data_IF_142005308984
#
_entry.id   IF_142005308984
#
_cell.length_a   1.000
_cell.length_b   1.000
_cell.length_c   1.000
_cell.angle_alpha   90.00
_cell.angle_beta   90.00
_cell.angle_gamma   90.00
#
_symmetry.space_group_name_H-M   'P 1'
#
loop_
_entity.id
_entity.type
_entity.pdbx_description
1 polymer ?
#
# COMPACT_ATOMS: atom_id res chain seq x y z
N UNK A 1 -9.24 17.06 -0.32
CA UNK A 1 -8.96 16.15 1.15
C UNK A 1 -7.77 17.04 1.23
N UNK A 2 -7.65 17.87 0.76
CA UNK A 2 -5.72 18.90 0.92
C UNK A 2 -4.54 18.07 1.11
N UNK A 3 -3.48 17.93 1.77
CA UNK A 3 -2.20 18.08 1.83
C UNK A 3 -1.25 17.99 0.72
N UNK A 4 0.11 18.14 0.87
CA UNK A 4 1.06 18.19 -0.24
C UNK A 4 1.61 16.88 -0.57
N UNK A 5 0.95 15.97 -2.01
CA UNK A 5 1.23 14.69 -2.19
C UNK A 5 2.16 15.01 -3.47
N UNK A 6 3.24 14.38 -3.56
CA UNK A 6 4.37 14.35 -4.96
C UNK A 6 3.70 13.48 -5.78
N UNK A 7 3.64 11.82 -5.18
CA UNK A 7 3.62 10.82 -6.07
C UNK A 7 2.80 9.86 -5.48
N UNK A 8 2.05 9.25 -6.38
CA UNK A 8 1.15 7.30 -6.55
C UNK A 8 0.10 8.37 -5.56
N UNK A 9 -1.51 7.25 -5.78
CA UNK A 9 -2.40 7.30 -5.22
C UNK A 9 -3.01 5.86 -5.15
N UNK A 10 -3.57 5.36 -3.85
CA UNK A 10 -3.96 3.91 -4.59
C UNK A 10 -5.38 3.73 -3.05
N UNK A 11 -6.15 3.16 -3.99
CA UNK A 11 -7.49 3.65 -2.67
C UNK A 11 -7.70 1.74 -2.63
N UNK A 12 -8.24 1.35 -0.97
CA UNK A 12 -9.27 0.18 -0.90
C UNK A 12 -9.81 0.31 -0.45
N UNK A 13 -10.77 -0.73 0.21
CA UNK A 13 -11.90 -0.87 1.06
C UNK A 13 -12.00 -2.44 1.35
N UNK A 14 -11.89 -2.61 2.94
CA UNK A 14 -12.41 -3.76 3.53
C UNK A 14 -14.04 -3.89 3.98
N UNK A 15 -14.32 -2.93 4.07
CA UNK A 15 -16.23 -3.04 4.61
C UNK A 15 -17.11 -2.04 3.50
N UNK A 16 -18.03 -2.21 3.77
CA UNK A 16 -19.41 -1.36 3.03
C UNK A 16 -18.56 0.15 3.93
N UNK A 17 -19.21 1.17 2.68
CA UNK A 17 -19.18 2.66 3.58
C UNK A 17 -17.42 3.51 4.05
N UNK A 18 -16.66 1.96 3.96
CA UNK A 18 -14.99 2.16 4.08
C UNK A 18 -14.35 1.96 3.09
N UNK A 19 -13.71 3.15 3.28
CA UNK A 19 -12.37 3.92 1.94
C UNK A 19 -11.56 4.26 2.61
N UNK A 20 -10.22 3.45 2.22
CA UNK A 20 -8.47 4.17 2.56
C UNK A 20 -7.73 4.49 1.78
N UNK A 21 -7.18 5.78 1.56
CA UNK A 21 -6.64 6.21 -0.03
C UNK A 21 -5.39 6.16 1.08
N UNK A 22 -4.40 6.34 -0.22
CA UNK A 22 -2.49 6.24 0.18
C UNK A 22 -2.26 6.99 -0.70
N UNK A 23 -0.81 7.92 -0.20
CA UNK A 23 -0.07 8.81 -0.98
C UNK A 23 1.52 9.10 -0.88
N UNK A 24 2.31 9.29 -1.47
CA UNK A 24 3.30 9.47 -0.82
C UNK A 24 3.47 11.17 -0.79
N UNK A 25 3.98 11.76 0.62
CA UNK A 25 4.37 12.68 1.05
C UNK A 25 5.93 13.10 0.38
N UNK A 26 5.28 14.69 0.78
CA UNK A 26 6.69 15.52 -0.06
C UNK A 26 8.16 14.94 0.60
N UNK A 27 8.03 14.27 1.85
CA UNK A 27 9.18 14.17 2.73
C UNK A 27 9.27 12.08 2.30
N UNK A 28 9.29 11.89 1.47
CA UNK A 28 9.05 10.58 0.72
C UNK A 28 8.66 9.30 1.68
N UNK A 29 7.72 9.70 2.52
CA UNK A 29 6.90 9.14 3.01
C UNK A 29 5.39 8.73 3.39
N UNK A 30 5.14 7.33 3.10
CA UNK A 30 3.63 7.27 3.08
C UNK A 30 2.73 8.01 4.03
N UNK A 31 1.46 8.15 3.38
CA UNK A 31 0.22 8.96 4.26
C UNK A 31 -0.60 8.43 3.84
N UNK A 32 -1.34 8.19 4.69
CA UNK A 32 -3.17 7.40 5.08
C UNK A 32 -3.99 8.41 5.38
N UNK A 33 -5.43 8.09 4.75
CA UNK A 33 -6.25 9.08 5.26
C UNK A 33 -7.53 8.33 4.45
N UNK A 34 -8.79 8.17 5.96
CA UNK A 34 -9.83 7.02 5.40
C UNK A 34 -11.25 7.80 5.75
N UNK A 35 -11.96 7.31 4.92
CA UNK A 35 -13.63 7.12 5.44
C UNK A 35 -14.24 6.71 6.12
N UNK A 36 -14.94 7.08 7.46
CA UNK A 36 -15.05 5.95 8.56
C UNK A 36 -17.05 5.85 7.95
N UNK A 37 -17.63 6.59 7.24
CA UNK A 37 -18.87 6.54 7.11
C UNK A 37 -19.33 7.75 7.58
N UNK A 38 -18.91 8.72 8.10
CA UNK A 38 -19.17 9.53 8.13
C UNK A 38 -18.16 10.68 7.94
N UNK A 39 -17.51 10.85 8.06
CA UNK A 39 -16.39 11.74 7.60
C UNK A 39 -15.49 11.36 7.05
N UNK A 40 -14.42 11.93 6.75
CA UNK A 40 -12.51 11.55 6.20
C UNK A 40 -11.72 11.88 7.80
N UNK A 41 -10.66 11.43 7.90
CA UNK A 41 -9.92 11.18 9.46
C UNK A 41 -8.79 12.57 8.74
N UNK A 42 -8.32 12.69 9.65
CA UNK A 42 -6.94 13.40 8.98
C UNK A 42 -6.19 12.59 8.75
N UNK A 43 -5.27 13.02 8.12
CA UNK A 43 -3.48 12.81 7.06
C UNK A 43 -3.17 11.82 8.51
N UNK A 44 -2.63 10.52 8.43
CA UNK A 44 -1.63 10.06 9.39
C UNK A 44 -0.59 9.56 8.52
N UNK A 45 0.70 9.72 8.86
CA UNK A 45 2.03 9.08 8.36
C UNK A 45 2.09 7.46 8.54
N UNK A 46 2.29 6.86 7.63
CA UNK A 46 3.01 5.76 8.13
C UNK A 46 4.51 5.14 7.51
N UNK A 47 4.88 6.42 7.68
CA UNK A 47 6.04 6.17 7.92
C UNK A 47 7.16 5.94 6.41
N UNK A 48 8.22 5.36 6.55
CA UNK A 48 9.13 4.87 5.98
C UNK A 48 9.91 6.27 4.43
N UNK A 49 10.51 5.35 3.49
CA UNK A 49 11.17 6.26 2.45
C UNK A 49 10.45 5.69 0.76
N UNK A 50 9.54 6.57 0.66
CA UNK A 50 9.09 5.85 -0.91
C UNK A 50 9.35 5.96 -2.05
N UNK A 51 9.93 5.96 -2.67
CA UNK A 51 10.66 6.65 -4.17
C UNK A 51 9.41 6.55 -5.01
N UNK A 52 8.56 5.15 -5.27
CA UNK A 52 7.57 5.99 -6.27
C UNK A 52 6.58 4.35 -6.02
N UNK A 53 5.31 4.35 -6.64
CA UNK A 53 4.21 3.44 -6.35
C UNK A 53 3.27 3.09 -5.31
N UNK A 54 2.52 3.14 -5.73
CA UNK A 54 1.48 2.66 -4.39
C UNK A 54 0.54 1.73 -5.06
N UNK A 55 0.36 0.92 -4.08
CA UNK A 55 -1.09 -0.43 -4.47
C UNK A 55 -1.48 -0.43 -3.19
N UNK A 56 -2.87 -1.00 -3.38
CA UNK A 56 -3.37 -1.05 -1.81
C UNK A 56 -4.38 -2.44 -2.02
N UNK A 57 -5.03 -3.29 -1.11
CA UNK A 57 -6.17 -4.57 -1.52
C UNK A 57 -6.10 -4.84 -0.59
N UNK A 58 -7.27 -4.76 0.16
CA UNK A 58 -7.77 -5.76 1.33
C UNK A 58 -8.17 -7.59 0.64
N UNK A 59 -8.35 -8.27 1.50
CA UNK A 59 -8.85 -9.78 1.65
C UNK A 59 -9.79 -10.05 2.47
N UNK A 60 -9.84 -9.45 3.70
CA UNK A 60 -11.17 -9.07 4.96
C UNK A 60 -11.19 -8.21 5.23
N UNK A 61 -12.80 -8.29 6.31
CA UNK A 61 -12.46 -7.16 7.07
C UNK A 61 -11.84 -6.45 7.85
N UNK A 62 -11.50 -5.49 8.59
CA UNK A 62 -10.39 -5.32 9.27
C UNK A 62 -8.77 -5.20 8.60
N UNK A 63 -8.54 -5.54 7.50
CA UNK A 63 -7.04 -5.56 6.76
C UNK A 63 -7.30 -4.96 5.82
N UNK A 64 -6.19 -4.84 5.60
CA UNK A 64 -5.37 -3.27 4.09
C UNK A 64 -3.98 -4.14 4.37
N UNK A 65 -3.59 -4.38 2.63
CA UNK A 65 -1.83 -4.50 2.81
C UNK A 65 -1.92 -3.09 1.53
N UNK A 66 -0.62 -2.61 2.01
CA UNK A 66 -0.38 -1.33 1.56
C UNK A 66 1.11 -1.92 1.10
N UNK A 67 1.60 -1.74 -0.86
CA UNK A 67 2.76 -1.69 -1.32
C UNK A 67 3.56 -0.60 -1.81
N UNK A 68 4.75 -0.16 -1.60
CA UNK A 68 5.60 0.85 -2.11
C UNK A 68 6.80 0.20 -2.62
N UNK A 69 7.55 1.05 -3.18
CA UNK A 69 9.10 1.00 -3.55
C UNK A 69 9.84 1.87 -3.15
N UNK A 70 10.67 0.78 -2.44
CA UNK A 70 11.77 1.72 -1.40
C UNK A 70 12.56 2.57 -2.15
N UNK A 71 13.65 3.05 -1.96
CA UNK A 71 14.96 3.77 -2.28
C UNK A 71 15.72 2.68 -2.93
N UNK A 72 15.74 1.41 -2.30
CA UNK A 72 17.03 0.40 -2.89
C UNK A 72 16.35 -0.35 -4.10
N UNK A 73 14.90 0.07 -4.56
CA UNK A 73 13.87 -0.71 -5.30
C UNK A 73 13.44 -1.99 -5.32
N UNK A 74 13.24 -2.00 -4.14
CA UNK A 74 12.67 -3.25 -3.24
C UNK A 74 11.30 -3.14 -3.35
N UNK A 75 10.26 -3.90 -3.33
CA UNK A 75 9.22 -4.05 -2.97
C UNK A 75 9.14 -4.16 -1.25
N UNK A 76 8.48 -3.10 -0.87
CA UNK A 76 7.51 -3.14 0.71
C UNK A 76 6.48 -3.21 1.02
N UNK A 77 5.96 -3.98 1.86
CA UNK A 77 4.63 -3.88 2.26
C UNK A 77 4.61 -3.55 3.85
N UNK A 78 3.00 -3.07 3.84
CA UNK A 78 2.40 -2.51 5.41
C UNK A 78 1.57 -3.08 5.39
N UNK A 79 0.59 -3.35 6.62
CA UNK A 79 -0.43 -3.59 6.66
C UNK A 79 -1.21 -3.62 7.97
N UNK A 80 -2.99 -3.01 7.61
CA UNK A 80 -3.48 -2.92 8.89
C UNK A 80 -4.04 -4.29 9.88
N UNK A 81 -4.20 -4.74 10.82
CA UNK A 81 -4.13 -5.88 11.38
C UNK A 81 -5.83 -5.33 12.07
N UNK A 82 -6.22 -4.76 11.81
CA UNK A 82 -7.73 -4.54 12.69
C UNK A 82 -7.49 -3.42 13.96
N UNK A 83 -6.15 -3.29 14.99
CA UNK A 83 -5.66 -2.44 15.58
C UNK A 83 -4.59 -1.20 15.82
N UNK A 84 -3.40 -2.04 14.91
CA UNK A 84 -2.22 -1.19 14.07
C UNK A 84 -2.13 -1.62 13.06
N UNK A 85 -1.05 -0.54 12.58
CA UNK A 85 -0.46 -0.41 11.76
C UNK A 85 0.88 -1.94 11.54
N UNK A 86 1.41 -2.99 11.20
CA UNK A 86 2.61 -3.37 11.35
C UNK A 86 3.43 -2.65 10.75
N UNK A 87 5.25 -3.38 11.39
CA UNK A 87 6.05 -2.46 10.71
C UNK A 87 6.11 -2.62 9.34
N UNK A 88 7.25 -2.10 8.91
CA UNK A 88 7.60 -1.85 7.35
C UNK A 88 8.42 -3.22 6.87
N UNK A 89 7.76 -4.44 5.97
CA UNK A 89 8.62 -5.40 5.48
C UNK A 89 8.98 -5.22 3.88
N UNK A 90 10.81 -5.84 4.29
CA UNK A 90 10.85 -5.58 2.72
C UNK A 90 10.96 -6.65 2.32
N UNK A 91 10.71 -6.87 1.48
CA UNK A 91 10.96 -8.37 -0.09
C UNK A 91 12.49 -8.12 -1.05
N UNK A 92 13.21 -8.66 -0.99
CA UNK A 92 14.20 -8.91 -1.74
C UNK A 92 13.62 -8.97 -2.98
N UNK A 93 15.15 -8.03 -4.18
CA UNK A 93 14.61 -7.92 -5.31
C UNK A 93 14.63 -6.62 -5.81
N UNK A 94 14.49 -6.61 -6.92
CA UNK A 94 14.61 -5.10 -7.82
C UNK A 94 13.25 -4.63 -8.77
N UNK A 95 12.61 -3.76 -7.99
CA UNK A 95 11.74 -3.75 -8.85
C UNK A 95 11.63 -2.14 -9.83
N UNK A 96 11.31 -2.73 -11.27
CA UNK A 96 11.12 -1.54 -12.57
C UNK A 96 10.35 -0.97 -12.64
N UNK A 97 9.07 -1.21 -11.62
CA UNK A 97 7.57 -0.68 -12.02
C UNK A 97 7.16 -0.49 -10.94
N UNK A 98 5.90 0.46 -10.57
CA UNK A 98 5.44 0.50 -9.61
C UNK A 98 4.49 -0.75 -9.38
N UNK A 99 4.07 -1.03 -7.91
CA UNK A 99 3.18 -2.34 -7.39
C UNK A 99 1.77 -2.31 -8.10
N UNK A 100 1.30 -3.34 -8.66
CA UNK A 100 -0.17 -4.14 -8.65
C UNK A 100 -0.82 -4.81 -7.39
N UNK A 101 -1.72 -4.93 -6.59
CA UNK A 101 -1.39 -5.38 -5.93
C UNK A 101 -3.33 -5.59 -5.83
N UNK A 102 -4.01 -7.42 -5.66
CA UNK A 102 -5.54 -7.53 -5.49
C UNK A 102 -5.70 -8.51 -4.73
N UNK A 103 -6.83 -8.97 -4.44
CA UNK A 103 -7.15 -9.77 -3.75
C UNK A 103 -7.82 -11.16 -4.52
N UNK A 104 -7.62 -12.38 -4.52
CA UNK A 104 -8.72 -13.00 -5.52
C UNK A 104 -9.48 -13.74 -4.66
N UNK A 105 -9.21 -14.18 -3.10
CA UNK A 105 -10.12 -14.89 -2.46
C UNK A 105 -10.31 -13.78 -1.35
N UNK A 106 -10.94 -14.61 -0.57
CA UNK A 106 -10.60 -13.92 1.13
C UNK A 106 -9.43 -15.09 1.61
N UNK A 107 -8.59 -14.47 2.54
CA UNK A 107 -7.21 -15.26 3.00
C UNK A 107 -6.02 -14.90 2.22
N UNK A 108 -6.65 -14.50 0.48
CA UNK A 108 -5.40 -14.40 0.11
C UNK A 108 -5.10 -12.85 -0.60
N UNK A 109 -4.19 -12.68 -0.72
CA UNK A 109 -3.21 -11.15 -1.44
C UNK A 109 -2.32 -11.68 -2.23
N UNK A 110 -2.33 -10.88 -4.15
CA UNK A 110 -1.35 -11.37 -4.58
C UNK A 110 -0.66 -9.67 -4.98
N UNK A 111 0.63 -9.36 -5.07
CA UNK A 111 1.24 -8.32 -5.69
C UNK A 111 2.08 -8.60 -6.60
N UNK A 112 2.38 -7.68 -7.41
CA UNK A 112 3.17 -7.97 -8.73
C UNK A 112 3.81 -6.64 -9.37
N UNK A 113 5.00 -7.08 -9.98
CA UNK A 113 5.57 -6.06 -10.36
C UNK A 113 6.47 -6.14 -11.26
N UNK A 114 7.12 -5.57 -12.29
CA UNK A 114 8.20 -6.34 -13.01
C UNK A 114 9.29 -6.27 -12.66
N UNK A 115 10.23 -6.78 -12.26
CA UNK A 115 11.46 -7.15 -11.87
C UNK A 115 12.84 -6.74 -12.73
N UNK A 116 13.71 -6.62 -12.04
CA UNK A 116 14.89 -6.04 -13.01
C UNK A 116 15.64 -6.91 -14.14
N UNK A 117 15.13 -8.11 -14.11
CA UNK A 117 15.51 -9.00 -15.68
C UNK A 117 14.49 -8.81 -16.42
N UNK A 118 13.37 -7.53 -16.38
CA UNK A 118 12.11 -7.07 -17.24
C UNK A 118 11.22 -8.37 -17.13
N UNK A 119 10.86 -9.12 -16.24
CA UNK A 119 10.03 -10.24 -16.08
C UNK A 119 9.27 -9.94 -14.86
N UNK A 120 7.69 -10.35 -15.28
CA UNK A 120 6.52 -10.34 -14.34
C UNK A 120 6.87 -11.33 -13.36
N UNK A 121 6.67 -10.93 -11.81
CA UNK A 121 6.91 -11.26 -10.75
C UNK A 121 5.86 -11.19 -10.07
N UNK A 122 5.64 -12.01 -9.23
CA UNK A 122 4.58 -11.93 -8.05
C UNK A 122 4.85 -12.43 -6.44
N UNK A 123 4.42 -12.02 -5.79
CA UNK A 123 3.86 -12.78 -4.09
C UNK A 123 3.13 -12.76 -3.78
N UNK A 124 3.05 -13.91 -2.76
CA UNK A 124 1.56 -14.05 -2.15
C UNK A 124 1.49 -13.58 -0.76
N UNK A 125 0.39 -13.43 -0.43
CA UNK A 125 0.07 -13.24 1.69
C UNK A 125 -1.17 -14.34 1.42
N UNK A 126 -1.34 -14.64 3.24
CA UNK A 126 -2.22 -15.38 3.78
C UNK A 126 -2.16 -15.36 4.97
#
# INVERSE_FOLDING_TARGET
>A
MGGFCTYGVAAASWAANRLDTFVIGGDSALYHKYWNGSAWSNWGSLGGFCIHGVAAASWAANRLDVFVIGSDSALYRKYWNGSAWSDWEKHDGFSLSAPAAISKEPGRLDAFVVGGDRALWHKWYS
#
